data_IF_606826014553
#
_entry.id   IF_606826014553
#
_cell.length_a   1.000
_cell.length_b   1.000
_cell.length_c   1.000
_cell.angle_alpha   90.00
_cell.angle_beta   90.00
_cell.angle_gamma   90.00
#
_symmetry.space_group_name_H-M   'P 1'
#
loop_
_entity.id
_entity.type
_entity.pdbx_description
1 polymer ?
#
# COMPACT_ATOMS: atom_id res chain seq x y z
N UNK A 1 7.78 -14.01 14.31
CA UNK A 1 7.07 -13.10 13.36
C UNK A 1 5.76 -11.97 13.91
N UNK A 2 6.89 -10.58 13.78
CA UNK A 2 6.62 -9.19 14.10
C UNK A 2 5.36 -8.68 13.74
N UNK A 3 4.26 -8.86 14.54
CA UNK A 3 3.18 -7.71 14.58
C UNK A 3 3.42 -6.26 14.72
N UNK A 4 3.04 -5.49 13.52
CA UNK A 4 3.40 -4.48 13.17
C UNK A 4 1.74 -4.01 13.86
N UNK A 5 1.93 -2.67 15.16
CA UNK A 5 0.81 -2.28 15.46
C UNK A 5 1.00 -0.73 14.71
N UNK A 6 -0.27 -0.31 14.00
CA UNK A 6 0.00 0.81 13.37
C UNK A 6 -0.96 1.59 14.22
N UNK A 7 0.08 2.67 14.98
CA UNK A 7 -0.55 3.66 15.61
C UNK A 7 -1.35 4.76 14.75
N UNK A 8 -2.50 4.91 14.33
CA UNK A 8 -3.12 6.06 13.78
C UNK A 8 -2.73 7.51 15.13
N UNK A 9 -1.81 8.04 14.41
CA UNK A 9 -1.49 9.26 15.28
C UNK A 9 -2.63 10.27 14.51
N UNK A 10 -3.50 10.89 15.39
CA UNK A 10 -3.89 12.39 14.72
C UNK A 10 -3.49 13.51 13.98
N UNK A 11 -3.42 13.48 12.96
CA UNK A 11 -2.77 14.95 12.79
C UNK A 11 -3.45 15.81 13.35
N UNK A 12 -2.65 17.06 13.58
CA UNK A 12 -3.25 18.47 14.25
C UNK A 12 -3.98 19.22 13.20
N UNK A 13 -4.81 20.15 13.62
CA UNK A 13 -5.77 20.40 12.79
C UNK A 13 -5.32 21.75 12.63
N UNK A 14 -4.91 21.54 11.19
CA UNK A 14 -4.72 22.69 10.48
C UNK A 14 -4.63 22.40 8.34
N UNK A 15 -4.41 21.85 7.91
CA UNK A 15 -5.25 21.67 6.73
C UNK A 15 -5.66 20.31 6.39
N UNK A 16 -6.43 20.54 5.14
CA UNK A 16 -7.32 19.05 4.46
C UNK A 16 -6.52 17.85 4.07
N UNK A 17 -5.25 18.18 4.73
CA UNK A 17 -4.51 16.45 4.40
C UNK A 17 -4.87 15.05 5.06
N UNK A 18 -5.16 14.55 3.88
CA UNK A 18 -5.91 13.25 4.15
C UNK A 18 -5.03 12.37 5.19
N UNK A 19 -5.23 11.88 6.29
CA UNK A 19 -4.66 11.14 6.94
C UNK A 19 -3.28 10.25 6.87
N UNK A 20 -1.92 10.34 6.40
CA UNK A 20 -1.45 9.60 6.03
C UNK A 20 -0.35 8.83 6.82
N UNK A 21 -0.21 7.53 6.94
CA UNK A 21 1.25 7.04 7.54
C UNK A 21 1.95 6.14 6.92
N UNK A 22 3.36 5.77 7.08
CA UNK A 22 4.69 5.21 6.37
C UNK A 22 3.97 3.90 7.21
N UNK A 23 4.89 2.59 6.56
CA UNK A 23 5.20 1.31 6.78
C UNK A 23 6.24 1.09 6.49
N UNK A 24 6.95 0.95 7.51
CA UNK A 24 8.46 0.63 7.58
C UNK A 24 9.03 -0.57 7.56
N UNK A 25 9.83 -1.54 6.23
CA UNK A 25 10.23 -2.78 6.23
C UNK A 25 11.51 -2.70 5.24
N UNK A 26 11.77 -2.89 4.50
CA UNK A 26 13.15 -2.81 3.71
C UNK A 26 12.95 -1.28 2.83
N UNK A 27 12.29 -0.92 3.17
CA UNK A 27 12.22 0.56 2.94
C UNK A 27 10.89 1.37 3.28
N UNK A 28 10.27 2.54 2.90
CA UNK A 28 8.48 3.17 3.60
C UNK A 28 8.04 3.06 2.28
N UNK A 29 6.50 3.00 2.94
CA UNK A 29 5.55 3.03 1.77
C UNK A 29 4.73 4.02 2.60
N UNK A 30 4.35 5.21 1.80
CA UNK A 30 3.28 5.88 2.57
C UNK A 30 1.78 5.36 1.82
N UNK A 31 1.05 5.60 2.94
CA UNK A 31 -0.48 5.29 2.74
C UNK A 31 -1.22 6.21 3.28
N UNK A 32 -2.48 6.10 2.68
CA UNK A 32 -3.65 6.63 3.36
C UNK A 32 -4.91 5.43 3.22
N UNK A 33 -5.81 5.79 4.94
CA UNK A 33 -6.52 4.95 4.74
C UNK A 33 -7.57 5.36 5.44
N UNK A 34 -9.14 5.45 4.77
CA UNK A 34 -9.94 6.32 5.12
C UNK A 34 -11.52 5.69 5.17
N UNK A 35 -12.12 5.23 6.06
CA UNK A 35 -13.16 4.36 6.31
C UNK A 35 -14.27 5.87 5.59
N UNK A 36 -15.31 5.37 5.27
CA UNK A 36 -16.30 5.71 4.19
C UNK A 36 -18.07 4.76 4.33
N UNK A 37 -18.14 4.57 5.46
CA UNK A 37 -19.47 3.55 5.43
C UNK A 37 -18.81 2.52 5.58
N UNK A 38 -19.71 1.47 4.17
CA UNK A 38 -18.95 0.15 4.14
C UNK A 38 -17.73 0.45 2.99
N UNK A 39 -16.86 1.50 2.58
CA UNK A 39 -15.98 1.34 2.25
C UNK A 39 -14.71 2.01 2.67
N UNK A 40 -13.53 1.00 2.29
CA UNK A 40 -12.34 1.46 2.76
C UNK A 40 -11.71 2.09 0.93
N UNK A 41 -11.34 3.61 1.77
CA UNK A 41 -10.63 4.47 0.35
C UNK A 41 -9.39 4.28 0.75
N UNK A 42 -8.25 3.10 0.15
CA UNK A 42 -6.89 3.16 0.12
C UNK A 42 -6.25 3.62 -0.82
N UNK A 43 -4.98 4.88 -0.19
CA UNK A 43 -4.47 5.73 -1.31
C UNK A 43 -2.96 5.09 -1.30
N UNK A 44 -2.36 4.45 -1.86
CA UNK A 44 -0.90 4.33 -2.06
C UNK A 44 -0.16 5.57 -2.96
N UNK A 45 0.65 6.14 -1.57
CA UNK A 45 0.94 7.61 -2.24
C UNK A 45 2.54 7.12 -3.20
N UNK A 46 3.38 7.35 -1.78
CA UNK A 46 4.69 7.05 -2.66
C UNK A 46 5.58 6.22 -1.62
N UNK A 47 6.73 5.39 -2.25
CA UNK A 47 7.47 4.47 -1.81
C UNK A 47 8.89 5.13 -1.58
N UNK A 48 9.90 4.77 -0.31
CA UNK A 48 10.99 5.27 -0.57
C UNK A 48 12.00 4.33 0.20
N UNK A 49 13.12 4.71 -0.25
CA UNK A 49 14.74 3.74 0.00
C UNK A 49 14.04 2.26 -0.16
N UNK A 50 13.71 1.58 -1.40
CA UNK A 50 13.36 0.29 -1.99
C UNK A 50 14.88 -0.14 -1.91
N UNK A 51 15.61 -1.26 -1.21
CA UNK A 51 16.66 -1.84 -0.96
C UNK A 51 16.51 -2.63 -2.31
N UNK A 52 17.41 -2.41 -3.03
CA UNK A 52 17.62 -3.49 -4.15
C UNK A 52 19.18 -3.70 -3.75
N UNK A 53 19.34 -5.27 -4.38
CA UNK A 53 20.97 -5.22 -3.84
C UNK A 53 21.40 -5.33 -5.57
N UNK A 54 20.95 -4.90 -6.71
CA UNK A 54 21.15 -5.19 -8.07
C UNK A 54 20.97 -3.84 -9.08
N UNK A 55 21.93 -3.62 -9.68
CA UNK A 55 22.10 -2.26 -10.89
C UNK A 55 20.87 -2.67 -11.65
N UNK A 56 19.70 -3.36 -11.46
CA UNK A 56 18.66 -4.00 -12.44
C UNK A 56 17.48 -2.54 -12.30
N UNK A 57 16.52 -2.50 -13.78
CA UNK A 57 15.28 -1.36 -13.60
C UNK A 57 14.59 -2.04 -12.78
N UNK A 58 14.10 -1.02 -11.77
CA UNK A 58 13.45 -1.44 -10.66
C UNK A 58 11.53 -0.99 -11.11
N UNK A 59 10.80 -2.02 -11.98
CA UNK A 59 9.90 -1.88 -12.25
C UNK A 59 8.78 -1.98 -11.69
N UNK A 60 8.30 -0.64 -10.28
CA UNK A 60 8.04 -1.12 -9.36
C UNK A 60 6.56 -1.33 -9.42
N UNK A 61 5.79 -1.88 -8.33
CA UNK A 61 4.24 -1.60 -8.64
C UNK A 61 3.77 -2.76 -6.88
N UNK A 62 2.82 -1.70 -6.37
CA UNK A 62 2.00 -2.15 -5.05
C UNK A 62 0.57 -3.49 -5.36
N UNK A 63 0.50 -4.60 -4.90
CA UNK A 63 -0.51 -5.12 -4.74
C UNK A 63 -1.47 -4.76 -3.56
N UNK A 64 -2.82 -4.49 -3.45
CA UNK A 64 -3.34 -4.27 -2.12
C UNK A 64 -4.58 -5.45 -2.17
N UNK A 65 -4.58 -5.83 -0.70
CA UNK A 65 -6.02 -7.34 -0.49
C UNK A 65 -6.47 -7.02 0.78
N UNK A 66 -7.07 -7.98 1.07
CA UNK A 66 -7.19 -8.46 2.31
C UNK A 66 -7.19 -9.99 2.70
N UNK A 67 -6.62 -10.19 4.00
CA UNK A 67 -6.14 -11.51 3.96
C UNK A 67 -6.94 -12.23 5.53
N UNK A 68 -7.50 -12.95 5.79
CA UNK A 68 -7.15 -14.24 4.44
C UNK A 68 -7.90 -14.95 3.72
N UNK A 69 -8.63 -14.26 3.26
CA UNK A 69 -9.72 -14.82 2.42
C UNK A 69 -9.84 -14.46 0.97
N UNK A 70 -9.31 -13.50 0.99
CA UNK A 70 -8.74 -13.23 -0.68
C UNK A 70 -7.60 -13.94 -1.22
N UNK A 71 -7.89 -14.22 -2.57
CA UNK A 71 -7.40 -15.44 -3.62
C UNK A 71 -6.26 -14.12 -3.85
N UNK A 72 -4.74 -14.41 -3.93
CA UNK A 72 -4.21 -13.61 -4.37
C UNK A 72 -4.29 -13.15 -6.21
N UNK A 73 -5.05 -13.59 -6.68
CA UNK A 73 -5.49 -12.89 -7.96
C UNK A 73 -6.70 -11.69 -7.88
N UNK A 74 -7.10 -11.56 -6.77
CA UNK A 74 -8.23 -10.67 -6.62
C UNK A 74 -7.43 -9.61 -5.97
N UNK A 75 -6.30 -9.50 -5.65
CA UNK A 75 -5.84 -8.48 -5.09
C UNK A 75 -5.28 -7.23 -6.42
N UNK A 76 -6.00 -5.74 -6.03
CA UNK A 76 -5.83 -5.09 -6.57
C UNK A 76 -4.55 -4.76 -7.06
N UNK A 77 -4.14 -4.17 -7.97
CA UNK A 77 -2.88 -3.66 -8.45
C UNK A 77 -2.07 -2.23 -8.85
N UNK A 78 -1.67 -1.82 -8.47
CA UNK A 78 -1.15 -0.17 -8.48
C UNK A 78 -1.19 -0.04 -10.66
N UNK A 79 -0.64 0.91 -11.23
CA UNK A 79 -0.16 1.10 -12.17
C UNK A 79 1.60 1.08 -11.62
N UNK A 80 2.34 0.79 -12.83
CA UNK A 80 3.51 0.25 -12.67
C UNK A 80 4.15 0.80 -13.17
N UNK A 81 5.34 1.85 -11.82
CA UNK A 81 6.57 3.08 -12.10
C UNK A 81 8.18 2.61 -12.77
N UNK A 82 8.25 2.87 -13.78
CA UNK A 82 9.40 1.90 -14.16
C UNK A 82 10.81 2.79 -13.92
N UNK A 83 11.52 2.02 -13.43
CA UNK A 83 13.09 2.27 -13.00
C UNK A 83 12.95 3.31 -11.48
N UNK A 84 12.22 3.74 -10.93
CA UNK A 84 12.48 4.27 -9.72
C UNK A 84 12.42 3.37 -8.36
N UNK A 85 13.50 3.99 -7.93
CA UNK A 85 13.82 3.68 -6.07
C UNK A 85 12.73 4.51 -5.04
N UNK A 86 12.16 5.56 -5.96
CA UNK A 86 11.52 6.13 -4.97
C UNK A 86 10.47 6.41 -5.51
N UNK A 87 9.33 5.15 -5.99
CA UNK A 87 8.29 5.54 -6.67
C UNK A 87 6.82 6.19 -6.19
N UNK A 88 6.70 7.12 -7.23
CA UNK A 88 5.00 8.17 -6.44
C UNK A 88 3.93 7.31 -7.42
N UNK A 89 3.10 6.45 -6.54
CA UNK A 89 1.90 5.91 -7.04
C UNK A 89 1.00 7.02 -7.20
N UNK A 90 0.31 7.42 -6.46
CA UNK A 90 -0.99 8.54 -6.05
C UNK A 90 -1.85 7.69 -6.45
N UNK A 91 -2.00 6.15 -6.44
CA UNK A 91 -3.30 6.17 -6.32
C UNK A 91 -4.45 5.67 -5.60
N UNK A 92 -5.24 5.41 -5.42
CA UNK A 92 -6.48 5.30 -4.99
C UNK A 92 -7.16 4.27 -5.29
N UNK A 93 -7.46 3.13 -4.51
CA UNK A 93 -8.23 2.04 -4.52
C UNK A 93 -9.67 2.23 -3.44
N UNK A 94 -10.91 0.96 -3.67
CA UNK A 94 -11.56 0.72 -3.09
C UNK A 94 -12.02 -0.27 -2.52
N UNK A 95 -12.66 -0.51 -1.62
CA UNK A 95 -12.74 -1.81 -0.59
C UNK A 95 -13.96 -2.10 -0.26
N UNK A 96 -15.20 -2.73 -0.53
CA UNK A 96 -16.18 -2.69 0.03
C UNK A 96 -16.09 -3.70 1.20
N UNK A 97 -16.30 -3.36 2.20
CA UNK A 97 -16.09 -4.25 3.44
C UNK A 97 -17.58 -3.99 4.46
N UNK A 98 -17.72 -5.64 4.42
CA UNK A 98 -19.31 -6.11 5.41
C UNK A 98 -18.26 -6.63 6.56
N UNK A 99 -19.42 -6.65 7.46
CA UNK A 99 -19.83 -6.99 9.03
C UNK A 99 -18.52 -8.37 8.88
N UNK A 100 -18.65 -9.15 7.63
CA UNK A 100 -17.54 -10.46 7.63
C UNK A 100 -16.53 -9.95 7.39
N UNK A 101 -16.14 -9.14 7.13
CA UNK A 101 -14.89 -8.65 6.41
C UNK A 101 -13.93 -8.12 8.03
N UNK A 102 -14.57 -7.21 8.77
CA UNK A 102 -13.94 -6.80 10.00
C UNK A 102 -13.12 -7.36 10.68
N UNK A 103 -12.50 -8.63 10.58
CA UNK A 103 -11.71 -9.39 11.32
C UNK A 103 -10.68 -9.84 10.18
N UNK A 104 -10.84 -8.91 8.68
CA UNK A 104 -9.51 -9.18 7.92
C UNK A 104 -8.65 -8.25 7.99
N UNK A 105 -7.27 -8.33 7.83
CA UNK A 105 -6.17 -7.02 7.70
C UNK A 105 -5.91 -6.77 6.01
N UNK A 106 -5.70 -5.67 6.19
CA UNK A 106 -5.14 -4.94 4.31
C UNK A 106 -4.02 -5.40 4.42
N UNK A 107 -3.66 -6.22 3.59
CA UNK A 107 -2.64 -6.55 3.02
C UNK A 107 -1.71 -5.57 2.27
N UNK A 108 -0.62 -5.10 2.05
CA UNK A 108 0.47 -4.38 1.25
C UNK A 108 1.67 -5.30 0.81
N UNK A 109 1.76 -5.74 -0.44
CA UNK A 109 3.00 -6.26 -1.15
C UNK A 109 3.47 -5.47 -2.24
N UNK A 110 4.49 -4.73 -2.33
CA UNK A 110 5.69 -4.09 -3.12
C UNK A 110 6.21 -5.07 -4.00
N UNK A 111 5.89 -5.42 -5.28
CA UNK A 111 6.61 -5.91 -6.24
C UNK A 111 7.85 -5.45 -7.36
N UNK A 112 9.29 -5.61 -7.74
CA UNK A 112 9.48 -5.65 -8.63
C UNK A 112 9.40 -6.30 -9.90
N UNK A 113 8.91 -6.12 -11.24
CA UNK A 113 8.29 -7.12 -12.12
C UNK A 113 9.90 -6.68 -13.21
N UNK A 114 10.63 -7.78 -12.88
CA UNK A 114 11.78 -8.01 -13.80
C UNK A 114 10.96 -8.47 -15.32
N UNK A 115 10.96 -7.08 -16.16
CA UNK A 115 10.75 -7.60 -17.88
C UNK A 115 12.04 -7.65 -18.12
N UNK A 116 12.66 -8.66 -17.84
CA UNK A 116 13.54 -9.53 -18.59
C UNK A 116 12.97 -9.96 -19.63
N UNK A 117 12.56 -9.68 -20.83
CA UNK A 117 12.73 -10.70 -22.17
C UNK A 117 14.38 -11.14 -22.78
#
# INVERSE_FOLDING_TARGET
MSRLRVFLRNPPASLPETPSFFLNTHGQLKLSIIQEQEVLVVSVLEARGIVEDFQRSCDSYVKIGMFPDSDPSDRQKSQMVPQCRNPIFLQTFYFVVSEGDLHKRLLFTMWNSDSTS
#
